data_IF_971839134815
#
_entry.id   IF_971839134815
#
_cell.length_a   1.000
_cell.length_b   1.000
_cell.length_c   1.000
_cell.angle_alpha   90.00
_cell.angle_beta   90.00
_cell.angle_gamma   90.00
#
_symmetry.space_group_name_H-M   'P 1'
#
loop_
_entity.id
_entity.type
_entity.pdbx_description
1 polymer ?
#
# COMPACT_ATOMS: atom_id res chain seq x y z
N UNK A 1 -21.91 -18.44 15.61
CA UNK A 1 -20.68 -18.02 15.56
C UNK A 1 -20.33 -16.66 14.66
N UNK A 2 -20.43 -15.42 15.39
CA UNK A 2 -19.70 -14.41 14.58
C UNK A 2 -18.46 -13.65 14.87
N UNK A 3 -17.98 -13.39 14.16
CA UNK A 3 -16.53 -12.97 13.48
C UNK A 3 -17.02 -11.16 13.48
N UNK A 4 -16.40 -10.51 13.85
CA UNK A 4 -16.34 -8.82 13.75
C UNK A 4 -15.02 -8.44 13.47
N UNK A 5 -14.59 -7.41 12.74
CA UNK A 5 -13.09 -6.89 12.21
C UNK A 5 -13.15 -5.69 12.16
N UNK A 6 -12.79 -5.07 13.29
CA UNK A 6 -12.43 -3.79 13.56
C UNK A 6 -11.16 -3.43 12.93
N UNK A 7 -11.17 -2.02 13.60
CA UNK A 7 -9.88 -1.44 12.78
C UNK A 7 -8.16 -2.14 13.81
N UNK A 8 -8.47 -2.02 15.14
CA UNK A 8 -6.98 -2.54 15.91
C UNK A 8 -7.56 -4.31 16.09
N UNK A 9 -8.59 -4.45 16.18
CA UNK A 9 -8.89 -5.87 16.61
C UNK A 9 -9.72 -6.94 15.92
N UNK A 10 -10.05 -7.92 16.03
CA UNK A 10 -11.17 -8.75 15.59
C UNK A 10 -11.48 -9.59 16.61
N UNK A 11 -13.51 -9.85 16.60
CA UNK A 11 -13.68 -10.33 17.82
C UNK A 11 -14.31 -11.84 17.36
N UNK A 12 -14.40 -12.93 18.12
CA UNK A 12 -14.76 -13.95 17.55
C UNK A 12 -15.88 -14.45 18.49
N UNK A 13 -16.81 -14.74 18.35
CA UNK A 13 -17.95 -15.06 20.05
C UNK A 13 -18.33 -16.27 18.91
N UNK A 14 -19.00 -17.49 19.68
CA UNK A 14 -20.10 -18.73 19.78
C UNK A 14 -21.11 -18.48 20.69
N UNK A 15 -22.21 -17.91 20.17
CA UNK A 15 -23.42 -17.87 20.94
C UNK A 15 -24.42 -19.15 21.13
N UNK A 16 -24.85 -19.30 21.99
CA UNK A 16 -25.49 -20.54 21.88
C UNK A 16 -27.16 -19.79 23.52
N UNK A 17 -28.11 -20.37 23.60
CA UNK A 17 -29.19 -19.72 24.48
C UNK A 17 -28.69 -18.58 24.88
N UNK A 18 -29.18 -17.30 24.05
CA UNK A 18 -28.98 -16.44 24.33
C UNK A 18 -27.98 -15.71 25.04
N UNK A 19 -26.58 -16.61 24.87
CA UNK A 19 -25.25 -16.02 25.69
C UNK A 19 -24.13 -16.58 25.37
N UNK A 20 -22.87 -15.78 25.02
CA UNK A 20 -21.87 -16.05 24.65
C UNK A 20 -21.43 -17.45 25.32
N UNK A 21 -21.01 -18.27 24.40
CA UNK A 21 -20.55 -19.36 25.40
C UNK A 21 -18.81 -19.66 24.85
N UNK A 22 -18.21 -18.89 23.69
CA UNK A 22 -16.88 -18.43 23.75
C UNK A 22 -16.88 -17.22 23.07
N UNK A 23 -15.41 -16.64 23.74
CA UNK A 23 -15.55 -15.32 23.01
C UNK A 23 -13.70 -15.16 22.88
N UNK A 24 -12.94 -14.28 22.04
CA UNK A 24 -11.76 -13.85 22.03
C UNK A 24 -11.83 -12.68 21.28
N UNK A 25 -10.65 -11.71 21.85
CA UNK A 25 -10.63 -10.09 20.84
C UNK A 25 -9.07 -10.78 20.80
N UNK A 26 -8.46 -10.36 19.57
CA UNK A 26 -7.50 -10.95 18.69
C UNK A 26 -6.40 -9.18 18.58
N UNK A 27 -5.74 -8.90 18.42
CA UNK A 27 -5.04 -7.73 18.67
C UNK A 27 -4.85 -7.89 16.61
N UNK A 28 -5.34 -7.97 15.99
CA UNK A 28 -5.54 -8.26 14.29
C UNK A 28 -6.79 -7.96 13.66
N UNK A 29 -6.66 -6.07 12.94
CA UNK A 29 -7.76 -6.11 12.46
C UNK A 29 -7.32 -4.85 11.03
N UNK A 30 -8.05 -4.24 10.70
CA UNK A 30 -7.81 -3.53 9.25
C UNK A 30 -6.65 -2.48 9.29
N UNK A 31 -6.51 -2.15 10.53
CA UNK A 31 -5.17 -1.42 10.61
C UNK A 31 -3.93 -1.88 10.12
N UNK A 32 -3.73 -3.11 10.33
CA UNK A 32 -2.46 -4.37 10.27
C UNK A 32 -2.54 -4.48 8.80
N UNK A 33 -3.79 -4.87 8.31
CA UNK A 33 -3.89 -4.88 6.93
C UNK A 33 -3.52 -3.73 6.09
N UNK A 34 -3.93 -2.76 6.40
CA UNK A 34 -3.44 -0.84 5.98
C UNK A 34 -2.12 -1.17 6.09
N UNK A 35 -1.37 -1.66 6.86
CA UNK A 35 -0.45 -1.02 6.86
C UNK A 35 0.67 -1.75 6.22
N UNK A 36 0.49 -3.09 5.85
CA UNK A 36 1.32 -4.18 5.14
C UNK A 36 0.94 -3.63 3.99
N UNK A 37 -0.02 -3.32 3.21
CA UNK A 37 -0.77 -2.87 2.40
C UNK A 37 0.45 -1.61 1.82
N UNK A 38 0.59 -0.85 2.51
CA UNK A 38 1.54 0.90 2.37
C UNK A 38 2.73 0.17 2.09
N UNK A 39 3.49 -0.93 2.82
CA UNK A 39 4.76 -1.45 2.88
C UNK A 39 5.02 -1.69 1.82
N UNK A 40 3.62 -2.87 0.77
CA UNK A 40 3.78 -3.31 -0.13
C UNK A 40 3.64 -2.10 -1.46
N UNK A 41 3.23 -1.18 -1.35
CA UNK A 41 3.03 -0.51 -2.27
C UNK A 41 4.57 0.28 -2.65
N UNK A 42 5.20 0.88 -1.42
CA UNK A 42 6.20 1.49 -1.79
C UNK A 42 7.25 0.54 -2.32
N UNK A 43 7.60 -0.97 -1.83
CA UNK A 43 8.50 -1.96 -2.39
C UNK A 43 7.89 -1.97 -4.27
N UNK A 44 6.85 -1.70 -4.61
CA UNK A 44 6.07 -1.53 -5.54
C UNK A 44 7.22 -0.59 -6.76
N UNK A 45 6.57 0.88 -5.90
CA UNK A 45 7.30 2.13 -6.36
C UNK A 45 8.80 2.01 -6.06
N UNK A 46 9.68 1.66 -5.99
CA UNK A 46 11.06 1.61 -5.68
C UNK A 46 11.41 0.49 -6.98
N UNK A 47 10.94 -0.84 -6.73
CA UNK A 47 11.17 -1.35 -8.19
C UNK A 47 10.99 -0.90 -9.54
N UNK A 48 9.80 -0.28 -9.41
CA UNK A 48 9.35 0.33 -10.76
C UNK A 48 10.77 1.38 -11.09
N UNK A 49 11.23 2.58 -10.05
CA UNK A 49 12.11 3.42 -10.74
C UNK A 49 13.31 2.73 -10.58
N UNK A 50 13.80 1.39 -9.81
CA UNK A 50 15.01 0.68 -10.17
C UNK A 50 15.14 0.41 -11.54
N UNK A 51 13.83 0.16 -12.87
CA UNK A 51 13.77 -0.12 -14.08
C UNK A 51 13.97 1.05 -14.98
N UNK A 52 13.71 2.00 -14.76
CA UNK A 52 13.37 3.00 -15.58
C UNK A 52 14.92 3.28 -16.49
N UNK A 53 15.27 2.79 -17.64
CA UNK A 53 16.24 3.10 -18.61
C UNK A 53 16.40 4.44 -18.60
N UNK A 54 17.78 5.39 -17.94
CA UNK A 54 17.86 6.65 -17.83
C UNK A 54 17.54 6.92 -19.52
N UNK A 55 16.73 7.69 -19.74
CA UNK A 55 16.48 8.23 -21.36
C UNK A 55 17.35 9.29 -21.10
N UNK A 56 19.00 9.44 -21.61
CA UNK A 56 19.87 10.61 -21.70
C UNK A 56 19.09 11.42 -22.59
N UNK A 57 18.75 12.72 -22.78
CA UNK A 57 18.20 13.62 -23.49
C UNK A 57 19.63 14.46 -23.87
N UNK A 58 19.83 13.89 -24.81
CA UNK A 58 20.69 14.72 -25.62
C UNK A 58 20.28 16.07 -26.14
N UNK A 59 20.36 17.18 -24.96
CA UNK A 59 20.20 17.69 -25.75
C UNK A 59 21.65 18.88 -26.48
N UNK A 60 21.36 18.38 -27.60
CA UNK A 60 22.83 19.82 -28.79
C UNK A 60 22.10 19.33 -29.98
N UNK A 61 20.85 20.58 -29.67
CA UNK A 61 20.85 21.16 -31.40
C UNK A 61 20.37 22.46 -31.41
N UNK A 62 20.66 23.54 -30.59
CA UNK A 62 19.75 24.68 -30.69
C UNK A 62 20.76 25.89 -30.79
N UNK A 63 21.92 26.03 -31.34
CA UNK A 63 22.64 27.54 -31.76
C UNK A 63 21.69 27.52 -33.33
N UNK A 64 21.56 28.89 -32.75
CA UNK A 64 20.63 29.98 -33.73
C UNK A 64 21.59 30.39 -34.50
N UNK A 65 21.93 30.21 -36.00
CA UNK A 65 22.50 30.81 -36.80
C UNK A 65 22.20 32.24 -36.83
N UNK A 66 23.13 33.50 -36.85
CA UNK A 66 23.36 34.83 -36.63
C UNK A 66 23.29 34.68 -38.20
N UNK A 67 22.16 34.80 -39.12
CA UNK A 67 22.20 35.46 -40.41
C UNK A 67 23.09 36.62 -40.34
N UNK A 68 24.24 37.09 -40.93
CA UNK A 68 24.86 38.44 -41.23
C UNK A 68 24.05 39.12 -42.24
N UNK A 69 24.07 40.59 -42.09
CA UNK A 69 23.56 41.58 -42.53
C UNK A 69 24.40 41.68 -43.58
#
# INVERSE_FOLDING_TARGET
MVVDIGGGTSEIAVISLNGIVYGISIKIGGILLMNQLLITLDGIMEFSLVKQPQKKLNMKSAMPTQVIS
#
